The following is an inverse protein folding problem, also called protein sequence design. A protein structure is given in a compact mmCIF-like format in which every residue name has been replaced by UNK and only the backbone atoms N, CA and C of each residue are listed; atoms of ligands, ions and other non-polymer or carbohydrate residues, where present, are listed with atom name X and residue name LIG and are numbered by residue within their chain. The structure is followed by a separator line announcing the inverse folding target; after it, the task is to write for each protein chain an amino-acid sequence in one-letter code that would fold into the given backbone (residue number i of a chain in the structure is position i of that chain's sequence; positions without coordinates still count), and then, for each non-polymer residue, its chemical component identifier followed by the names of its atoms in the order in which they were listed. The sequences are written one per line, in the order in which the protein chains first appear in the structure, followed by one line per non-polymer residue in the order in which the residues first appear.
data_IF_928616466085
#
_entry.id   IF_928616466085
#
_cell.length_a   1.000
_cell.length_b   1.000
_cell.length_c   1.000
_cell.angle_alpha   90.00
_cell.angle_beta   90.00
_cell.angle_gamma   90.00
#
_symmetry.space_group_name_H-M   'P 1'
#
loop_
_entity.id
_entity.type
_entity.pdbx_description
1 polymer ?
#
# COMPACT_ATOMS: atom_id res chain seq x y z
N UNK A 1 -9.73 -6.62 0.72
CA UNK A 1 -8.59 -6.35 0.04
C UNK A 1 -7.42 -7.21 0.83
N UNK A 2 -6.40 -7.04 -0.37
CA UNK A 2 -5.33 -8.17 -0.09
C UNK A 2 -4.28 -7.55 -0.09
N UNK A 3 -3.13 -7.96 0.87
CA UNK A 3 -1.98 -7.29 1.60
C UNK A 3 -1.00 -8.23 0.68
N UNK A 4 0.48 -7.06 0.58
CA UNK A 4 1.58 -7.99 -0.02
C UNK A 4 2.53 -7.02 0.28
N UNK A 5 3.61 -7.31 1.23
CA UNK A 5 4.96 -6.32 0.90
C UNK A 5 4.33 -5.04 1.32
N UNK A 6 3.46 -4.54 1.79
CA UNK A 6 3.08 -3.48 2.53
C UNK A 6 1.98 -2.64 1.11
N UNK A 7 1.67 -3.10 -0.20
CA UNK A 7 1.05 -2.97 -1.06
C UNK A 7 -0.14 -3.76 -0.84
N UNK A 8 -1.35 -2.51 -1.32
CA UNK A 8 -2.60 -3.17 -0.91
C UNK A 8 -3.54 -3.16 -2.44
N UNK A 9 -4.05 -4.27 -2.52
CA UNK A 9 -4.65 -4.69 -3.51
C UNK A 9 -6.31 -4.90 -3.68
N UNK A 10 -6.68 -3.98 -4.09
CA UNK A 10 -8.42 -4.17 -4.48
C UNK A 10 -8.96 -4.62 -5.73
N UNK A 11 -9.92 -5.48 -5.39
CA UNK A 11 -10.33 -6.56 -6.66
C UNK A 11 -11.81 -6.38 -6.95
N UNK A 12 -12.08 -6.24 -8.26
CA UNK A 12 -14.01 -6.25 -8.72
C UNK A 12 -13.69 -7.17 -9.56
N UNK A 13 -14.97 -7.65 -9.22
CA UNK A 13 -15.72 -8.53 -10.22
C UNK A 13 -16.35 -8.33 -11.40
N UNK A 14 -15.70 -8.75 -12.60
CA UNK A 14 -16.01 -8.37 -13.99
C UNK A 14 -17.62 -9.32 -14.26
N UNK A 15 -18.59 -9.31 -13.95
CA UNK A 15 -19.67 -10.57 -14.24
C UNK A 15 -19.52 -10.47 -15.87
N UNK A 16 -19.61 -9.53 -17.24
CA UNK A 16 -19.88 -9.80 -18.20
C UNK A 16 -18.38 -10.82 -18.74
N UNK A 17 -17.04 -10.54 -18.59
CA UNK A 17 -15.91 -11.92 -18.56
C UNK A 17 -15.66 -12.97 -17.51
N UNK A 18 -16.56 -12.80 -16.30
CA UNK A 18 -16.02 -13.79 -15.59
C UNK A 18 -14.97 -13.87 -14.72
N UNK A 19 -14.55 -12.77 -14.67
CA UNK A 19 -12.93 -12.24 -14.33
C UNK A 19 -13.23 -11.82 -12.70
N UNK A 20 -12.03 -11.90 -12.09
CA UNK A 20 -11.90 -10.72 -11.00
C UNK A 20 -10.61 -9.87 -11.41
N UNK A 21 -10.26 -8.94 -11.43
CA UNK A 21 -9.62 -7.75 -11.63
C UNK A 21 -8.92 -7.04 -10.27
N UNK A 22 -7.63 -6.66 -10.73
CA UNK A 22 -7.55 -5.99 -9.48
C UNK A 22 -6.37 -4.91 -9.60
N UNK A 23 -6.10 -4.18 -8.64
CA UNK A 23 -5.29 -2.77 -8.79
C UNK A 23 -4.77 -2.95 -7.90
N UNK A 24 -3.30 -2.27 -7.41
CA UNK A 24 -2.76 -1.86 -6.29
C UNK A 24 -2.99 -0.59 -6.20
N UNK A 25 -3.09 -0.09 -5.36
CA UNK A 25 -3.77 0.92 -5.11
C UNK A 25 -2.80 2.43 -4.04
N UNK A 26 -2.31 3.64 -3.82
CA UNK A 26 -1.72 4.34 -3.12
C UNK A 26 -0.66 4.41 -4.23
N UNK A 27 -0.34 3.72 -5.40
CA UNK A 27 0.94 4.08 -5.85
C UNK A 27 1.03 5.13 -6.99
N UNK A 28 2.33 5.44 -8.00
CA UNK A 28 1.85 6.57 -8.85
C UNK A 28 1.77 5.89 -10.22
N UNK A 29 2.58 4.45 -9.91
CA UNK A 29 2.35 3.37 -11.54
C UNK A 29 1.21 2.61 -10.95
N UNK A 30 0.61 2.53 -12.53
CA UNK A 30 -0.82 1.72 -12.36
C UNK A 30 0.21 0.37 -12.93
N UNK A 31 -0.65 -1.11 -11.58
CA UNK A 31 -0.41 -2.00 -11.32
C UNK A 31 -1.23 -3.06 -11.14
N UNK A 32 -1.48 -3.65 -12.56
CA UNK A 32 -3.51 -4.08 -12.48
C UNK A 32 -2.80 -6.09 -12.16
N UNK A 33 -4.10 -6.84 -11.70
CA UNK A 33 -3.85 -7.80 -11.60
C UNK A 33 -5.48 -8.59 -12.35
N UNK A 34 -5.06 -9.84 -12.81
CA UNK A 34 -6.40 -10.33 -13.05
C UNK A 34 -5.94 -12.36 -12.64
N UNK A 35 -7.37 -12.59 -12.49
CA UNK A 35 -7.56 -14.08 -12.66
C UNK A 35 -9.08 -14.70 -12.76
N UNK A 36 -9.15 -15.79 -12.60
CA UNK A 36 -10.55 -16.83 -12.63
C UNK A 36 -11.20 -17.14 -11.59
N UNK A 37 -10.05 -17.19 -10.23
CA UNK A 37 -10.57 -17.43 -8.94
C UNK A 37 -9.75 -17.11 -8.33
N UNK A 38 -10.39 -16.64 -6.95
CA UNK A 38 -9.11 -15.86 -5.85
C UNK A 38 -8.05 -17.03 -5.63
N UNK A 39 -7.68 -17.79 -6.22
CA UNK A 39 -6.20 -18.32 -5.84
C UNK A 39 -5.50 -17.45 -6.60
N UNK A 40 -5.78 -17.86 -8.48
CA UNK A 40 -5.03 -17.12 -9.29
C UNK A 40 -4.90 -15.73 -8.87
N UNK A 41 -6.05 -14.63 -8.56
CA UNK A 41 -5.65 -13.32 -8.67
C UNK A 41 -4.94 -12.85 -7.14
N UNK A 42 -4.98 -14.00 -6.23
CA UNK A 42 -4.10 -13.02 -5.11
C UNK A 42 -2.27 -13.90 -5.55
N UNK A 43 -2.35 -15.35 -6.50
CA UNK A 43 -0.97 -15.14 -6.97
C UNK A 43 -0.17 -14.20 -8.00
N UNK A 44 -0.96 -13.72 -8.56
CA UNK A 44 -1.02 -12.78 -9.71
C UNK A 44 -1.11 -11.41 -9.41
N UNK A 45 -1.37 -10.87 -7.89
CA UNK A 45 -1.04 -10.10 -7.53
C UNK A 45 0.15 -9.63 -6.45
N UNK A 46 0.56 -11.20 -6.19
CA UNK A 46 1.83 -10.95 -5.28
C UNK A 46 2.88 -10.91 -6.71
N UNK A 47 2.58 -11.81 -7.11
CA UNK A 47 3.96 -11.47 -8.89
C UNK A 47 3.79 -10.32 -9.21
N UNK A 48 2.81 -9.21 -9.76
CA UNK A 48 2.81 -8.42 -10.04
C UNK A 48 3.72 -6.93 -9.60
N UNK A 49 3.54 -6.90 -7.92
CA UNK A 49 4.68 -6.54 -6.93
C UNK A 49 5.85 -6.89 -7.15
N UNK A 50 5.97 -7.88 -6.87
CA UNK A 50 7.13 -8.71 -7.01
C UNK A 50 7.93 -8.09 -8.60
N UNK A 51 7.08 -8.29 -9.69
CA UNK A 51 7.62 -7.15 -10.57
C UNK A 51 7.83 -6.21 -10.70
N UNK A 52 7.35 -5.45 -9.94
CA UNK A 52 7.14 -4.11 -9.71
C UNK A 52 8.02 -3.71 -9.39
N UNK A 53 8.45 -4.38 -7.87
CA UNK A 53 10.11 -4.14 -7.08
C UNK A 53 11.41 -4.86 -7.72
N UNK A 54 11.02 -5.66 -8.71
CA UNK A 54 11.96 -5.88 -9.79
C UNK A 54 12.40 -5.07 -10.73
N UNK A 55 11.05 -3.97 -11.32
CA UNK A 55 11.12 -3.42 -12.32
C UNK A 55 12.06 -2.24 -11.69
N UNK A 56 11.81 -1.40 -10.69
CA UNK A 56 12.22 -0.06 -10.18
C UNK A 56 13.72 -0.60 -9.97
N UNK A 57 13.97 -1.88 -9.20
CA UNK A 57 15.41 -2.30 -9.03
C UNK A 57 16.40 -1.84 -10.15
N UNK A 58 15.85 -2.49 -11.01
CA UNK A 58 16.30 -2.78 -12.70
C UNK A 58 17.22 -1.20 -13.42
N UNK A 59 15.89 -0.05 -12.93
CA UNK A 59 16.09 0.67 -13.37
C UNK A 59 16.71 1.98 -12.48
N UNK A 60 17.10 1.63 -10.96
CA UNK A 60 17.74 2.44 -10.39
C UNK A 60 17.04 3.35 -9.66
N UNK A 61 15.28 3.14 -9.25
CA UNK A 61 14.41 4.04 -8.90
C UNK A 61 13.75 3.47 -7.78
N UNK A 62 13.55 4.29 -6.74
CA UNK A 62 13.32 3.83 -5.43
C UNK A 62 11.37 3.57 -6.27
N UNK A 63 11.04 2.23 -5.40
CA UNK A 63 9.87 2.31 -5.80
C UNK A 63 8.62 2.79 -4.57
N UNK A 64 7.67 2.67 -5.01
CA UNK A 64 6.28 3.87 -4.38
C UNK A 64 6.32 3.01 -2.96
N UNK A 65 6.50 3.83 -1.67
CA UNK A 65 5.73 3.12 -0.75
C UNK A 65 4.66 3.69 -0.27
N UNK A 66 3.49 2.71 -0.57
CA UNK A 66 2.06 3.58 0.13
C UNK A 66 1.69 3.99 1.34
N UNK A 67 2.81 3.63 2.44
CA UNK A 67 2.81 3.99 3.43
C UNK A 67 3.79 4.06 4.35
N UNK A 68 4.47 5.03 3.94
CA UNK A 68 5.95 6.07 4.54
C UNK A 68 6.02 6.04 6.21
N UNK A 69 4.47 5.91 6.78
CA UNK A 69 4.39 6.46 8.11
C UNK A 69 4.57 8.22 7.91
N UNK A 70 4.89 8.41 7.11
CA UNK A 70 4.37 10.48 6.93
C UNK A 70 2.81 10.49 6.31
N UNK A 71 2.16 11.78 7.06
CA UNK A 71 1.08 12.19 6.28
C UNK A 71 1.25 13.44 6.66
N UNK A 72 0.29 14.89 5.65
CA UNK A 72 0.27 15.38 5.89
C UNK A 72 -1.34 15.91 6.14
N UNK A 73 -1.81 16.88 7.48
CA UNK A 73 -3.21 16.55 8.10
C UNK A 73 -2.96 18.48 7.71
N UNK A 74 -4.38 18.96 7.30
CA UNK A 74 -4.81 20.25 7.90
C UNK A 74 -6.17 20.62 8.96
N UNK A 75 -5.48 21.12 9.87
CA UNK A 75 -6.85 20.99 11.06
C UNK A 75 -6.59 22.45 11.59
N UNK A 76 -8.36 22.53 12.17
CA UNK A 76 -8.37 24.12 12.28
C UNK A 76 -7.76 24.90 13.74
N UNK A 77 -7.04 25.80 13.41
CA UNK A 77 -6.55 26.55 14.22
C UNK A 77 -6.59 26.68 15.80
N UNK A 78 -7.61 26.65 16.21
CA UNK A 78 -8.41 26.21 17.41
C UNK A 78 -7.91 24.92 17.68
N UNK A 79 -8.19 23.82 17.57
CA UNK A 79 -7.67 22.63 17.35
C UNK A 79 -6.13 22.52 17.42
N UNK A 80 -5.74 22.82 16.63
CA UNK A 80 -4.26 22.57 17.11
C UNK A 80 -3.53 22.82 18.15
N UNK A 81 -4.24 24.22 18.77
CA UNK A 81 -3.91 24.50 19.80
C UNK A 81 -4.02 23.67 20.69
N UNK A 82 -5.46 23.39 21.18
CA UNK A 82 -5.44 22.05 22.03
C UNK A 82 -4.86 21.33 21.95
N UNK A 83 -4.72 20.37 20.75
CA UNK A 83 -3.92 19.54 20.62
C UNK A 83 -2.28 18.95 21.48
N UNK A 84 -1.67 20.72 20.88
CA UNK A 84 -0.81 21.27 21.59
C UNK A 84 -0.45 21.06 23.33
N UNK A 85 -1.93 21.78 23.65
CA UNK A 85 -1.91 22.07 24.64
C UNK A 85 -2.07 20.50 25.84
N UNK A 86 -2.51 19.73 24.75
CA UNK A 86 -3.12 18.28 25.77
C UNK A 86 -1.69 17.37 25.76
N UNK A 87 -0.76 17.81 24.29
CA UNK A 87 0.37 16.98 24.54
C UNK A 87 1.34 17.48 25.51
N UNK A 88 1.34 18.95 25.79
CA UNK A 88 2.23 19.22 26.74
C UNK A 88 1.43 18.79 27.95
N UNK A 89 0.49 19.46 28.48
CA UNK A 89 -0.01 18.50 29.63
C UNK A 89 0.39 17.01 30.11
N UNK A 90 0.27 16.08 29.28
CA UNK A 90 0.83 14.62 28.74
C UNK A 90 2.15 14.89 28.97
N UNK A 91 3.29 15.89 29.01
CA UNK A 91 4.62 15.53 29.14
C UNK A 91 4.91 14.84 27.47
N UNK A 92 4.55 14.45 26.99
CA UNK A 92 4.76 14.01 25.34
C UNK A 92 4.81 15.37 24.55
N UNK A 93 5.67 14.95 23.67
CA UNK A 93 5.80 15.73 21.72
C UNK A 93 4.30 15.57 21.17
N UNK A 94 4.11 16.45 20.85
CA UNK A 94 2.99 16.47 19.49
C UNK A 94 3.07 15.85 18.82
N UNK A 95 3.48 14.90 18.61
CA UNK A 95 3.59 14.44 17.28
C UNK A 95 3.89 12.81 18.14
N UNK A 96 3.83 12.25 19.31
CA UNK A 96 3.85 11.08 20.10
C UNK A 96 2.71 10.81 20.49
N UNK A 97 2.16 12.70 20.94
CA UNK A 97 1.06 12.47 21.36
C UNK A 97 -0.36 12.02 20.31
N UNK A 98 0.09 12.68 19.40
CA UNK A 98 -1.28 12.53 18.13
C UNK A 98 -0.98 10.96 17.42
N UNK A 99 0.64 10.15 17.52
CA UNK A 99 0.47 8.92 17.34
C UNK A 99 -0.33 7.76 18.24
N UNK A 100 -0.22 8.14 19.73
CA UNK A 100 -1.15 7.57 20.49
C UNK A 100 -2.84 7.67 20.23
N UNK A 101 -2.79 9.05 20.33
CA UNK A 101 -4.40 8.74 19.82
C UNK A 101 -5.29 8.10 18.73
N UNK A 102 -4.10 8.38 17.40
CA UNK A 102 -4.51 7.46 16.34
C UNK A 102 -4.85 5.60 16.40
N UNK A 103 -3.60 5.48 17.01
CA UNK A 103 -3.50 4.11 17.94
C UNK A 103 -4.77 4.14 18.60
N UNK A 104 -5.35 4.31 19.02
CA UNK A 104 -6.79 4.54 19.99
C UNK A 104 -7.70 4.30 19.25
N UNK A 105 -7.90 5.44 18.57
CA UNK A 105 -9.11 5.46 17.38
C UNK A 105 -9.17 4.16 16.43
N UNK A 106 -7.77 3.82 16.01
CA UNK A 106 -7.62 2.48 15.36
C UNK A 106 -7.99 1.57 15.83
N UNK A 107 -8.13 1.14 16.60
CA UNK A 107 -8.29 -0.32 17.95
C UNK A 107 -9.65 0.19 18.80
N UNK A 108 -10.66 1.02 18.30
CA UNK A 108 -11.43 1.10 18.14
C UNK A 108 -12.78 0.87 17.22
N UNK A 109 -12.36 0.71 15.98
CA UNK A 109 -12.69 0.56 14.36
C UNK A 109 -12.66 -0.94 14.70
N UNK A 110 -11.42 -1.46 15.05
CA UNK A 110 -11.26 -3.03 14.94
C UNK A 110 -10.64 -3.53 13.20
N UNK A 111 -9.62 -1.98 12.81
CA UNK A 111 -9.12 -2.13 11.96
C UNK A 111 -7.85 -3.35 12.52
N UNK A 112 -7.88 -4.72 12.37
CA UNK A 112 -6.58 -5.49 12.90
C UNK A 112 -5.23 -5.46 12.68
N UNK A 113 -4.72 -5.27 13.78
CA UNK A 113 -3.49 -4.88 14.12
C UNK A 113 -2.65 -6.19 13.02
N UNK A 114 -2.24 -5.66 12.01
CA UNK A 114 -1.08 -6.23 11.41
C UNK A 114 0.52 -6.20 12.78
N UNK A 115 0.83 -7.11 12.97
CA UNK A 115 1.64 -7.22 14.38
C UNK A 115 2.99 -6.62 12.95
N UNK A 116 3.97 -5.68 13.65
CA UNK A 116 5.41 -5.80 12.85
C UNK A 116 5.77 -6.34 13.46
N UNK A 117 6.81 -7.35 12.08
CA UNK A 117 7.83 -7.80 12.42
C UNK A 117 7.64 -9.62 13.06
N UNK A 118 6.89 -10.30 12.07
CA UNK A 118 7.98 -12.10 11.77
C UNK A 118 8.34 -12.15 10.56
N UNK A 119 9.65 -12.16 10.73
CA UNK A 119 10.69 -12.35 9.64
C UNK A 119 10.43 -14.18 9.32
N UNK A 120 9.34 -14.12 8.29
CA UNK A 120 9.38 -15.42 7.64
C UNK A 120 10.51 -15.63 7.12
N UNK A 121 11.26 -16.62 7.41
CA UNK A 121 11.91 -17.78 6.29
C UNK A 121 11.54 -18.37 5.44
N UNK A 122 11.44 -17.74 4.68
CA UNK A 122 11.31 -18.46 3.38
C UNK A 122 12.17 -19.83 3.14
N UNK A 123 11.84 -21.08 2.97
CA UNK A 123 12.51 -22.44 2.37
C UNK A 123 11.91 -22.35 1.09
N UNK A 124 13.13 -22.06 0.28
CA UNK A 124 13.26 -22.13 -1.41
C UNK A 124 12.45 -23.33 -1.88
N UNK A 125 11.26 -23.52 -2.27
CA UNK A 125 10.52 -24.76 -3.40
C UNK A 125 11.05 -23.97 -4.47
N UNK A 126 11.88 -24.64 -5.53
CA UNK A 126 11.99 -24.42 -6.72
C UNK A 126 10.36 -25.18 -7.47
N UNK A 127 9.96 -23.72 -8.10
CA UNK A 127 8.78 -24.35 -9.02
C UNK A 127 8.63 -24.07 -10.32
N UNK A 128 8.45 -24.73 -11.50
CA UNK A 128 9.03 -24.62 -12.80
C UNK A 128 7.87 -23.31 -13.18
N UNK A 129 8.17 -22.20 -13.83
CA UNK A 129 7.78 -21.10 -15.13
C UNK A 129 6.42 -21.97 -15.28
N UNK A 130 5.48 -21.51 -15.67
CA UNK A 130 4.32 -21.65 -16.18
C UNK A 130 3.65 -20.04 -16.28
N UNK A 131 3.99 -19.48 -17.51
CA UNK A 131 3.34 -18.27 -17.62
C UNK A 131 1.90 -18.01 -18.01
N UNK A 132 0.78 -17.79 -17.02
CA UNK A 132 -0.36 -17.02 -17.30
C UNK A 132 -0.89 -15.85 -16.86
N UNK A 133 -0.86 -15.40 -17.51
CA UNK A 133 -1.55 -13.70 -17.01
C UNK A 133 -0.54 -12.41 -18.25
N UNK A 134 -1.18 -11.55 -18.58
CA UNK A 134 -0.45 -10.69 -19.09
C UNK A 134 -0.50 -9.41 -17.80
N UNK A 135 0.90 -9.36 -17.86
CA UNK A 135 1.26 -8.20 -16.88
C UNK A 135 1.48 -6.71 -17.59
N UNK A 136 0.25 -5.88 -16.85
CA UNK A 136 0.63 -4.08 -17.43
C UNK A 136 0.93 -3.73 -16.46
N UNK A 137 1.93 -3.18 -16.50
CA UNK A 137 2.78 -1.90 -15.91
C UNK A 137 2.88 -0.98 -16.39
N UNK A 138 2.43 -0.05 -16.51
CA UNK A 138 2.10 1.38 -17.20
C UNK A 138 2.45 2.22 -16.12
N UNK A 139 3.19 3.91 -16.67
CA UNK A 139 3.69 4.97 -15.69
C UNK A 139 2.50 5.90 -16.45
N UNK A 140 1.82 6.67 -15.51
CA UNK A 140 0.87 7.73 -15.54
C UNK A 140 2.43 8.94 -15.73
N UNK A 141 1.80 9.59 -16.88
CA UNK A 141 2.97 10.55 -16.95
C UNK A 141 3.60 11.49 -16.41
N UNK A 142 4.72 12.18 -15.82
CA UNK A 142 4.73 13.38 -15.29
C UNK A 142 4.16 14.60 -15.54
N UNK A 143 3.10 15.50 -14.92
CA UNK A 143 2.96 16.70 -15.40
C UNK A 143 3.92 17.53 -15.52
N UNK A 144 4.16 17.53 -17.02
CA UNK A 144 5.21 18.51 -17.01
C UNK A 144 5.19 19.83 -16.73
N UNK A 145 6.08 19.83 -15.58
CA UNK A 145 6.30 21.50 -15.02
C UNK A 145 6.71 22.11 -16.25
N UNK A 146 6.23 22.94 -17.43
CA UNK A 146 6.00 23.78 -17.82
C UNK A 146 5.87 25.47 -17.14
N UNK A 147 7.52 25.09 -16.47
CA UNK A 147 8.07 26.87 -16.27
C UNK A 147 8.06 27.60 -17.66
N UNK A 148 7.17 28.64 -17.80
CA UNK A 148 7.00 29.43 -18.92
C UNK A 148 7.91 30.77 -18.07
#
# INVERSE_FOLDING_TARGET
MMEYKGYIGKVEFDEEAGMIHGEVIHTRDVITFQGDSVAQVKQAFHESVDDYLEFCETRGESPDKPFSGQFVTRIPPDLHRQVNVAALLSGKSLNAWVVEQLQGAVSRVGVGQTAPGQKLVTKTAKRKKKIVGQKVVSRKPKPSDQHA
#
